data_IF_798240133181
#
_entry.id   IF_798240133181
#
_cell.length_a   1.000
_cell.length_b   1.000
_cell.length_c   1.000
_cell.angle_alpha   90.00
_cell.angle_beta   90.00
_cell.angle_gamma   90.00
#
_symmetry.space_group_name_H-M   'P 1'
#
loop_
_entity.id
_entity.type
_entity.pdbx_description
1 polymer ?
#
# COMPACT_ATOMS: atom_id res chain seq x y z
N UNK A 1 8.08 3.52 34.85
CA UNK A 1 7.14 3.70 33.54
C UNK A 1 8.07 3.37 32.17
N UNK A 2 7.76 1.71 32.43
CA UNK A 2 7.95 1.69 30.83
C UNK A 2 7.49 2.30 29.76
N UNK A 3 8.09 2.65 28.67
CA UNK A 3 7.07 3.35 27.40
C UNK A 3 7.15 2.02 25.99
N UNK A 4 6.14 1.17 26.38
CA UNK A 4 6.16 0.56 25.84
C UNK A 4 6.31 0.94 24.05
N UNK A 5 7.16 0.45 23.15
CA UNK A 5 7.13 0.75 21.51
C UNK A 5 6.27 0.93 20.49
N UNK A 6 5.78 2.04 20.00
CA UNK A 6 4.57 2.13 19.34
C UNK A 6 5.11 0.95 18.23
N UNK A 7 3.58 0.77 17.76
CA UNK A 7 3.74 -0.07 16.73
C UNK A 7 4.90 -0.22 15.31
N UNK A 8 4.26 0.72 14.96
CA UNK A 8 5.04 2.18 14.09
C UNK A 8 6.67 2.25 14.25
N UNK A 9 7.09 1.95 15.20
CA UNK A 9 8.65 1.91 15.50
C UNK A 9 9.80 0.52 15.77
N UNK A 10 8.67 -0.60 15.42
CA UNK A 10 8.47 -2.13 15.40
C UNK A 10 8.88 -2.13 14.01
N UNK A 11 7.89 -1.74 13.12
CA UNK A 11 7.65 -1.90 11.86
C UNK A 11 8.75 -0.89 10.95
N UNK A 12 9.03 0.32 11.34
CA UNK A 12 10.26 1.02 11.08
C UNK A 12 11.69 0.79 11.33
N UNK A 13 11.67 -0.18 12.64
CA UNK A 13 13.13 -0.89 12.86
C UNK A 13 12.79 -2.46 12.09
N UNK A 14 11.89 -3.25 12.00
CA UNK A 14 11.96 -4.31 10.68
C UNK A 14 12.50 -3.80 9.40
N UNK A 15 12.03 -3.00 8.91
CA UNK A 15 12.24 -2.19 7.42
C UNK A 15 13.81 -2.28 7.78
N UNK A 16 14.69 -1.72 8.41
CA UNK A 16 15.78 -1.32 8.61
C UNK A 16 16.88 -2.25 8.59
N UNK A 17 16.59 -3.59 9.18
CA UNK A 17 16.87 -4.58 10.13
C UNK A 17 17.69 -5.67 8.83
N UNK A 18 16.33 -5.40 7.46
CA UNK A 18 16.62 -6.45 6.31
C UNK A 18 17.64 -5.83 5.30
N UNK A 19 18.43 -4.55 4.90
CA UNK A 19 19.56 -4.08 3.83
C UNK A 19 20.85 -4.41 4.70
N UNK A 20 21.24 -5.87 4.70
CA UNK A 20 22.61 -5.97 4.46
C UNK A 20 22.90 -6.63 3.30
N UNK A 21 23.74 -5.83 2.40
CA UNK A 21 23.56 -6.13 1.18
C UNK A 21 24.85 -7.84 0.73
N UNK A 22 24.67 -8.18 -0.17
CA UNK A 22 25.11 -9.80 0.23
C UNK A 22 26.57 -9.17 0.08
N UNK A 23 28.01 -9.69 0.74
CA UNK A 23 29.42 -9.33 0.37
C UNK A 23 29.26 -9.92 -0.90
N UNK A 24 29.60 -9.32 -1.89
CA UNK A 24 30.49 -10.32 -3.24
C UNK A 24 31.96 -9.91 -2.95
N UNK A 25 33.04 -10.97 -3.00
CA UNK A 25 34.58 -10.98 -2.99
C UNK A 25 35.41 -10.59 -4.11
N UNK A 26 35.65 -9.44 -4.10
CA UNK A 26 36.78 -8.61 -4.95
C UNK A 26 35.67 -7.86 -6.22
N UNK A 27 36.63 -6.92 -6.52
CA UNK A 27 36.78 -5.73 -7.47
C UNK A 27 37.68 -4.86 -7.45
N UNK A 28 38.82 -4.18 -7.38
CA UNK A 28 39.59 -2.92 -7.40
C UNK A 28 39.36 -2.19 -7.16
N UNK A 29 40.07 -1.24 -6.29
CA UNK A 29 39.61 0.04 -5.27
C UNK A 29 40.13 1.06 -6.80
N UNK A 30 39.10 2.16 -7.08
CA UNK A 30 38.58 3.10 -7.48
C UNK A 30 37.98 4.26 -6.79
N UNK A 31 38.60 5.56 -6.79
CA UNK A 31 38.47 6.69 -6.61
C UNK A 31 36.90 7.04 -5.71
N UNK A 32 36.91 7.73 -4.98
CA UNK A 32 35.85 8.73 -3.96
C UNK A 32 34.63 8.90 -5.19
N UNK A 33 34.13 8.34 -5.25
CA UNK A 33 32.23 8.59 -6.01
C UNK A 33 31.90 9.38 -5.00
N UNK A 34 31.96 10.67 -5.54
CA UNK A 34 30.74 11.84 -4.86
C UNK A 34 29.18 11.41 -5.37
N UNK A 35 29.03 10.25 -3.97
CA UNK A 35 27.50 10.25 -4.67
C UNK A 35 26.82 11.51 -4.05
N UNK A 36 26.34 11.90 -5.12
CA UNK A 36 25.42 13.31 -5.69
C UNK A 36 24.10 13.01 -4.97
N UNK A 37 23.43 13.75 -3.89
CA UNK A 37 22.73 13.44 -3.35
C UNK A 37 21.98 13.38 -4.51
N UNK A 38 20.78 12.58 -4.26
CA UNK A 38 19.77 12.90 -4.99
C UNK A 38 19.02 13.48 -4.61
N UNK A 39 18.80 14.83 -5.42
CA UNK A 39 17.81 15.90 -5.11
C UNK A 39 16.86 15.12 -3.94
N UNK A 40 16.08 15.21 -3.00
CA UNK A 40 14.33 14.95 -2.55
C UNK A 40 13.48 15.42 -3.56
N UNK A 41 13.03 14.89 -4.37
CA UNK A 41 11.84 14.73 -5.59
C UNK A 41 10.46 15.31 -4.66
N UNK A 42 10.35 16.00 -4.40
CA UNK A 42 9.11 16.38 -3.62
C UNK A 42 8.59 14.80 -4.07
N UNK A 43 7.88 14.06 -3.26
CA UNK A 43 7.88 12.75 -3.24
C UNK A 43 6.19 12.74 -3.33
N UNK A 44 5.60 13.44 -4.84
CA UNK A 44 4.26 13.45 -5.08
C UNK A 44 3.44 12.35 -4.53
N UNK A 45 2.40 12.42 -3.20
CA UNK A 45 1.66 11.43 -2.45
C UNK A 45 0.57 11.04 -3.72
N UNK A 46 0.85 9.59 -4.32
CA UNK A 46 -0.03 8.80 -5.08
C UNK A 46 -1.05 8.19 -4.66
N UNK A 47 -0.93 7.58 -3.42
CA UNK A 47 -1.89 7.48 -2.91
C UNK A 47 -2.11 7.01 -1.20
N UNK A 48 -3.10 6.47 -0.72
CA UNK A 48 -3.04 6.71 1.02
C UNK A 48 -1.85 5.96 1.82
N UNK A 49 -0.76 5.07 0.82
CA UNK A 49 0.01 4.57 1.67
C UNK A 49 1.33 5.66 1.92
N UNK A 50 1.42 6.27 0.20
CA UNK A 50 2.26 7.07 0.11
C UNK A 50 2.54 8.13 1.65
N UNK A 51 1.05 8.61 2.05
CA UNK A 51 0.79 9.56 2.69
C UNK A 51 1.24 8.96 4.19
N UNK A 52 0.77 7.86 4.52
CA UNK A 52 0.65 7.31 6.10
C UNK A 52 2.48 6.95 5.69
N UNK A 53 3.36 6.43 4.50
CA UNK A 53 4.70 6.79 4.98
C UNK A 53 5.51 8.13 5.18
N UNK A 54 4.99 9.27 4.65
CA UNK A 54 5.51 10.87 4.87
C UNK A 54 5.22 10.99 5.77
N UNK A 55 3.37 11.19 6.60
CA UNK A 55 3.00 11.66 7.68
C UNK A 55 2.82 10.71 8.95
N UNK A 56 2.75 9.06 8.63
CA UNK A 56 2.42 8.95 9.78
C UNK A 56 1.06 8.17 9.88
N UNK A 57 0.12 9.46 9.25
CA UNK A 57 -1.01 8.93 9.05
C UNK A 57 -2.05 9.05 7.90
N UNK A 58 -2.62 8.64 7.48
CA UNK A 58 -3.93 9.07 6.52
C UNK A 58 -4.76 10.05 6.38
N UNK A 59 -5.04 10.35 7.70
CA UNK A 59 -6.63 11.69 7.57
C UNK A 59 -6.90 12.28 6.94
N UNK A 60 -5.64 13.21 6.39
CA UNK A 60 -5.55 14.33 5.30
C UNK A 60 -5.64 13.85 3.87
N UNK A 61 -5.78 12.45 3.70
CA UNK A 61 -5.17 12.07 2.32
C UNK A 61 -7.01 11.84 1.45
N UNK A 62 -6.78 13.06 0.67
CA UNK A 62 -8.07 12.36 -0.26
C UNK A 62 -7.59 11.80 -1.82
N UNK A 63 -8.29 10.85 -2.06
CA UNK A 63 -8.37 10.25 -3.16
C UNK A 63 -8.47 10.95 -4.54
N UNK A 64 -7.96 10.92 -5.46
CA UNK A 64 -8.23 11.60 -6.89
C UNK A 64 -10.25 10.70 -7.51
N UNK A 65 -10.72 11.46 -7.46
CA UNK A 65 -11.88 11.01 -7.55
C UNK A 65 -12.24 11.08 -9.11
N UNK A 66 -11.70 10.51 -9.90
CA UNK A 66 -11.43 11.01 -11.07
C UNK A 66 -12.68 10.02 -11.63
N UNK A 67 -13.86 10.58 -12.55
CA UNK A 67 -14.97 9.63 -12.88
C UNK A 67 -14.55 8.58 -13.88
N UNK A 68 -13.87 8.03 -13.98
CA UNK A 68 -13.28 7.08 -15.03
C UNK A 68 -12.61 6.02 -14.78
N UNK A 69 -13.01 4.88 -13.24
CA UNK A 69 -12.93 3.89 -13.17
C UNK A 69 -13.62 3.05 -13.45
N UNK A 70 -13.44 2.11 -13.78
CA UNK A 70 -14.63 1.45 -14.02
C UNK A 70 -15.01 0.57 -12.31
N UNK A 71 -16.49 0.46 -12.63
CA UNK A 71 -17.24 -0.45 -11.65
C UNK A 71 -16.72 -1.70 -11.39
N UNK A 72 -17.20 -2.79 -10.05
CA UNK A 72 -16.59 -3.93 -10.04
C UNK A 72 -18.49 -4.61 -9.80
N UNK A 73 -18.85 -5.53 -10.34
CA UNK A 73 -19.39 -6.38 -10.30
C UNK A 73 -19.66 -7.80 -9.44
N UNK A 74 -18.41 -7.53 -8.82
CA UNK A 74 -17.47 -8.96 -8.40
C UNK A 74 -18.39 -9.51 -7.07
N UNK A 75 -18.72 -10.53 -6.28
CA UNK A 75 -18.77 -10.38 -4.90
C UNK A 75 -18.38 -10.17 -3.71
N UNK A 76 -18.95 -9.59 -2.90
CA UNK A 76 -18.31 -9.05 -1.80
C UNK A 76 -17.70 -10.34 -1.07
N UNK A 77 -15.88 -10.11 -0.66
CA UNK A 77 -14.97 -10.83 0.04
C UNK A 77 -14.58 -12.29 -1.34
N UNK A 78 -14.59 -11.91 -2.70
CA UNK A 78 -14.35 -12.41 -3.62
C UNK A 78 -13.15 -11.77 -3.65
N UNK A 79 -11.96 -12.98 -4.33
CA UNK A 79 -10.49 -12.40 -4.63
C UNK A 79 -10.70 -11.58 -5.49
N UNK A 80 -11.37 -11.50 -6.73
CA UNK A 80 -11.36 -10.72 -7.69
C UNK A 80 -11.96 -8.76 -7.43
N UNK A 81 -13.03 -9.12 -6.56
CA UNK A 81 -13.20 -7.87 -5.62
C UNK A 81 -12.02 -6.93 -4.92
N UNK A 82 -11.36 -7.96 -4.14
CA UNK A 82 -10.26 -7.71 -2.93
C UNK A 82 -9.15 -7.14 -4.51
N UNK A 83 -8.78 -7.89 -5.62
CA UNK A 83 -7.75 -7.61 -6.29
C UNK A 83 -8.03 -5.91 -6.97
N UNK A 84 -9.53 -5.64 -7.61
CA UNK A 84 -9.81 -4.17 -7.81
C UNK A 84 -10.06 -3.22 -7.03
N UNK A 85 -10.43 -3.67 -5.84
CA UNK A 85 -10.32 -2.54 -4.59
C UNK A 85 -8.40 -2.35 -4.02
N UNK A 86 -8.11 -3.20 -4.41
CA UNK A 86 -6.11 -2.95 -4.42
C UNK A 86 -5.77 -1.89 -4.91
N UNK A 87 -5.92 -2.20 -6.41
CA UNK A 87 -5.78 -1.76 -7.94
C UNK A 87 -6.06 -0.28 -7.78
N UNK A 88 -6.70 -0.13 -7.42
CA UNK A 88 -7.78 1.21 -7.22
C UNK A 88 -6.91 2.35 -5.60
N UNK A 89 -6.54 1.50 -4.62
CA UNK A 89 -5.84 2.02 -3.54
C UNK A 89 -4.00 2.22 -4.48
N UNK A 90 -3.57 1.64 -5.06
CA UNK A 90 -2.27 1.70 -5.47
C UNK A 90 -2.15 2.76 -6.48
N UNK A 91 -3.23 3.07 -7.44
CA UNK A 91 -3.65 4.37 -8.04
C UNK A 91 -3.91 5.46 -7.80
N UNK A 92 -4.59 5.59 -6.36
CA UNK A 92 -4.75 6.62 -5.27
C UNK A 92 -6.42 6.95 -5.57
N UNK A 93 -6.83 5.81 -6.65
CA UNK A 93 -8.64 6.21 -6.71
C UNK A 93 -8.93 6.32 -5.54
N UNK A 94 -10.86 6.33 -5.70
CA UNK A 94 -11.23 5.94 -4.61
C UNK A 94 -12.02 4.59 -4.43
N UNK A 95 -11.72 4.22 -2.85
CA UNK A 95 -12.16 2.36 -2.82
C UNK A 95 -13.25 1.97 -3.98
N UNK A 96 -14.66 2.93 -3.46
CA UNK A 96 -15.74 2.60 -4.18
C UNK A 96 -16.13 3.29 -5.05
N UNK A 97 -17.03 2.63 -6.60
CA UNK A 97 -17.34 3.24 -7.12
C UNK A 97 -19.04 3.48 -6.68
N UNK A 98 -19.64 4.20 -7.27
CA UNK A 98 -21.22 4.33 -7.36
C UNK A 98 -21.72 3.26 -7.71
N UNK A 99 -21.21 2.59 -8.47
CA UNK A 99 -22.13 1.70 -9.43
C UNK A 99 -21.40 0.19 -9.38
N UNK A 100 -20.24 0.25 -8.32
CA UNK A 100 -20.25 -1.33 -7.65
C UNK A 100 -21.17 -1.81 -6.85
N UNK A 101 -21.22 -3.31 -7.21
CA UNK A 101 -22.14 -4.05 -6.62
C UNK A 101 -22.20 -3.58 -4.83
N UNK A 102 -23.52 -3.50 -4.47
CA UNK A 102 -23.77 -3.24 -3.22
C UNK A 102 -24.42 -4.59 -2.77
N UNK A 103 -25.26 -5.52 -3.28
CA UNK A 103 -25.85 -6.54 -2.72
C UNK A 103 -25.69 -7.90 -2.77
N UNK A 104 -25.98 -8.97 -2.60
CA UNK A 104 -25.81 -10.81 -2.90
C UNK A 104 -26.80 -10.98 -3.79
N UNK A 105 -27.57 -10.27 -4.70
CA UNK A 105 -28.55 -10.78 -5.61
C UNK A 105 -27.87 -11.97 -6.61
N UNK A 106 -28.52 -12.76 -6.84
CA UNK A 106 -28.18 -13.37 -8.06
C UNK A 106 -26.74 -14.63 -7.18
N UNK A 107 -26.68 -14.51 -6.28
CA UNK A 107 -25.29 -15.31 -6.17
C UNK A 107 -25.51 -16.29 -5.24
N UNK A 108 -24.89 -17.57 -5.85
CA UNK A 108 -25.05 -18.62 -4.55
C UNK A 108 -24.00 -19.06 -3.70
N UNK A 109 -24.23 -18.13 -2.32
CA UNK A 109 -23.40 -19.02 -1.38
C UNK A 109 -23.73 -20.42 -1.10
N UNK A 110 -21.86 -20.76 -0.41
CA UNK A 110 -21.59 -22.27 -0.32
C UNK A 110 -22.33 -22.09 1.23
N UNK A 111 -23.15 -22.35 2.20
CA UNK A 111 -23.66 -22.54 3.26
C UNK A 111 -22.81 -23.79 3.78
N UNK A 112 -21.93 -23.59 4.99
CA UNK A 112 -21.60 -24.33 5.53
C UNK A 112 -21.74 -24.54 7.08
N UNK A 113 -22.88 -25.67 7.33
CA UNK A 113 -23.68 -25.35 8.50
C UNK A 113 -22.29 -26.12 9.35
N UNK A 114 -22.90 -24.91 10.53
CA UNK A 114 -21.64 -25.21 11.81
C UNK A 114 -22.43 -26.52 12.76
N UNK A 115 -21.56 -26.94 12.60
CA UNK A 115 -21.94 -28.96 13.48
C UNK A 115 -21.93 -28.42 14.86
#
# INVERSE_FOLDING_TARGET
>A
MERKPHFAELVIGWVRRTREPPSFPGVGKRGPVLFGGSVSSMQKIRNVFDAILKYGHDEDFVPDASEEFAATSAPAGSAEKIDTLRSRVEQGLPLWHQDDRCDYSGLTGAIRPRE
#
